data_IF_176987187297
#
_entry.id   IF_176987187297
#
_cell.length_a   1.000
_cell.length_b   1.000
_cell.length_c   1.000
_cell.angle_alpha   90.00
_cell.angle_beta   90.00
_cell.angle_gamma   90.00
#
_symmetry.space_group_name_H-M   'P 1'
#
loop_
_entity.id
_entity.type
_entity.pdbx_description
1 polymer ?
#
# COMPACT_ATOMS: atom_id res chain seq x y z
N UNK A 1 2.28 15.32 5.64
CA UNK A 1 1.11 14.86 5.85
C UNK A 1 -0.20 15.81 5.86
N UNK A 2 -0.04 16.80 7.00
CA UNK A 2 -1.48 17.78 7.49
C UNK A 2 -1.60 18.57 6.21
N UNK A 3 -0.50 19.43 5.38
CA UNK A 3 -0.42 20.11 4.49
C UNK A 3 -1.00 19.40 3.26
N UNK A 4 -0.46 18.51 3.18
CA UNK A 4 -1.06 17.56 1.60
C UNK A 4 -2.49 17.00 1.82
N UNK A 5 -2.58 16.53 2.97
CA UNK A 5 -4.46 16.12 3.47
C UNK A 5 -4.79 17.65 3.05
N UNK A 6 -4.63 18.64 3.47
CA UNK A 6 -5.67 20.10 3.50
C UNK A 6 -5.46 20.47 1.90
N UNK A 7 -4.19 20.30 1.33
CA UNK A 7 -4.32 19.69 -0.34
C UNK A 7 -5.21 19.12 -0.94
N UNK A 8 -5.40 18.11 -0.19
CA UNK A 8 -6.73 17.06 -0.78
C UNK A 8 -8.03 17.61 -0.83
N UNK A 9 -8.01 18.46 0.34
CA UNK A 9 -9.38 19.15 0.65
C UNK A 9 -9.42 20.35 -0.21
N UNK A 10 -8.66 20.90 0.05
CA UNK A 10 -8.38 22.21 -1.44
C UNK A 10 -8.48 21.70 -2.45
N UNK A 11 -8.16 20.96 -3.34
CA UNK A 11 -8.60 20.34 -4.82
C UNK A 11 -9.48 19.76 -4.52
N UNK A 12 -9.90 18.97 -3.56
CA UNK A 12 -11.76 18.63 -3.60
C UNK A 12 -12.54 19.99 -3.55
N UNK A 13 -12.48 20.94 -3.01
CA UNK A 13 -13.32 22.24 -3.05
C UNK A 13 -13.22 22.52 -4.83
N UNK A 14 -14.73 22.48 -5.30
CA UNK A 14 -14.90 22.47 -6.79
C UNK A 14 -14.09 23.64 -7.65
N UNK A 15 -13.17 23.62 -8.63
CA UNK A 15 -12.89 24.14 -9.15
C UNK A 15 -14.27 23.96 -10.38
N UNK A 16 -14.48 25.57 -10.43
CA UNK A 16 -15.98 25.50 -11.73
C UNK A 16 -15.20 25.26 -12.78
N UNK A 17 -15.32 24.45 -13.15
CA UNK A 17 -15.07 24.25 -15.13
C UNK A 17 -16.26 23.41 -15.62
N UNK A 18 -17.10 24.28 -16.07
CA UNK A 18 -18.58 24.14 -16.76
C UNK A 18 -18.69 22.97 -17.40
N UNK A 19 -19.43 21.89 -16.99
CA UNK A 19 -20.67 20.86 -17.19
C UNK A 19 -21.30 20.62 -16.35
N UNK A 20 -22.50 20.78 -16.69
CA UNK A 20 -23.42 20.32 -15.82
C UNK A 20 -24.22 18.95 -15.21
N UNK A 21 -24.06 19.05 -14.33
CA UNK A 21 -24.51 18.16 -13.40
C UNK A 21 -24.30 18.63 -11.86
N UNK A 22 -26.13 19.44 -11.69
CA UNK A 22 -26.41 20.35 -10.41
C UNK A 22 -25.78 19.31 -9.10
N UNK A 23 -24.84 19.25 -8.94
CA UNK A 23 -24.88 18.36 -7.06
C UNK A 23 -25.77 18.57 -6.25
N UNK A 24 -26.64 17.51 -5.49
CA UNK A 24 -27.99 18.33 -4.85
C UNK A 24 -26.74 19.16 -3.72
N UNK A 25 -27.62 20.68 -3.48
CA UNK A 25 -27.01 21.37 -2.19
C UNK A 25 -26.51 20.97 -1.48
N UNK A 26 -27.78 19.85 -0.42
CA UNK A 26 -26.98 19.39 0.44
C UNK A 26 -25.38 18.66 0.09
N UNK A 27 -25.36 17.87 -0.75
CA UNK A 27 -24.03 17.38 -0.65
C UNK A 27 -22.95 18.78 -0.33
N UNK A 28 -22.87 19.17 -1.20
CA UNK A 28 -22.17 20.48 -0.82
C UNK A 28 -21.85 21.03 0.35
N UNK A 29 -23.16 21.51 1.19
CA UNK A 29 -22.91 22.07 1.92
C UNK A 29 -22.46 20.46 3.09
N UNK A 30 -22.59 19.27 3.20
CA UNK A 30 -22.17 18.19 4.03
C UNK A 30 -20.75 18.22 3.55
N UNK A 31 -20.02 18.23 2.18
CA UNK A 31 -18.36 18.62 1.64
C UNK A 31 -18.15 19.21 2.66
N UNK A 32 -18.68 20.98 2.32
CA UNK A 32 -18.15 21.66 3.07
C UNK A 32 -17.63 21.60 4.17
N UNK A 33 -18.81 21.32 4.96
CA UNK A 33 -18.65 20.92 6.46
C UNK A 33 -17.56 19.96 6.89
N UNK A 34 -17.34 18.90 5.92
CA UNK A 34 -16.39 18.29 6.08
C UNK A 34 -15.04 18.85 5.92
N UNK A 35 -14.58 19.41 4.58
CA UNK A 35 -13.56 19.96 4.72
C UNK A 35 -13.25 21.34 5.86
N UNK A 36 -13.94 21.36 6.74
CA UNK A 36 -13.64 22.74 7.39
C UNK A 36 -13.57 21.65 9.20
N UNK A 37 -14.07 20.58 9.47
CA UNK A 37 -13.83 19.87 10.31
C UNK A 37 -13.11 19.00 9.83
N UNK A 38 -11.97 18.30 8.60
CA UNK A 38 -11.18 17.79 8.36
C UNK A 38 -10.26 16.97 9.41
N UNK A 39 -9.37 18.42 9.42
CA UNK A 39 -8.17 18.61 10.48
C UNK A 39 -8.30 17.53 11.73
N UNK A 40 -9.75 18.40 12.29
CA UNK A 40 -10.11 17.56 13.49
C UNK A 40 -10.61 16.16 13.59
N UNK A 41 -11.37 15.78 12.24
CA UNK A 41 -11.47 14.51 12.16
C UNK A 41 -10.14 13.08 12.07
N UNK A 42 -9.20 14.19 11.58
CA UNK A 42 -8.19 13.31 11.27
C UNK A 42 -7.42 13.02 12.23
N UNK A 43 -6.96 14.39 13.14
CA UNK A 43 -6.23 14.14 14.79
C UNK A 43 -7.60 12.65 15.58
N UNK A 44 -8.65 13.17 15.69
CA UNK A 44 -9.43 12.25 16.27
C UNK A 44 -9.46 10.43 15.75
N UNK A 45 -9.08 10.27 14.36
CA UNK A 45 -8.71 9.01 13.95
C UNK A 45 -6.86 8.71 14.89
N UNK A 46 -6.32 9.47 14.71
CA UNK A 46 -4.99 9.10 15.41
C UNK A 46 -5.10 8.94 16.97
N UNK A 47 -6.12 9.69 17.55
CA UNK A 47 -6.18 9.39 19.12
C UNK A 47 -6.64 8.31 19.34
N UNK A 48 -8.12 7.93 18.16
CA UNK A 48 -8.87 6.75 18.82
C UNK A 48 -8.11 5.32 18.06
N UNK A 49 -7.07 5.11 17.30
CA UNK A 49 -5.97 4.07 16.58
C UNK A 49 -4.99 4.33 17.60
N UNK A 50 -4.82 5.20 18.82
CA UNK A 50 -3.77 5.13 19.90
C UNK A 50 -4.29 4.43 21.08
N UNK A 51 -5.66 5.10 21.48
CA UNK A 51 -6.32 3.86 22.42
C UNK A 51 -6.32 2.66 22.16
N UNK A 52 -6.22 1.97 21.16
CA UNK A 52 -6.78 0.92 20.43
C UNK A 52 -5.02 0.15 20.60
N UNK A 53 -4.37 0.95 20.10
CA UNK A 53 -2.96 0.09 19.70
C UNK A 53 -1.93 0.35 20.91
N UNK A 54 -1.96 1.74 21.37
CA UNK A 54 -1.20 1.67 22.48
C UNK A 54 -1.61 1.81 24.05
N UNK A 55 -0.87 0.20 24.83
CA UNK A 55 -1.46 0.62 26.28
C UNK A 55 -0.77 2.00 27.18
N UNK A 56 0.26 2.10 27.17
CA UNK A 56 1.13 3.42 28.03
C UNK A 56 1.25 4.44 26.96
N UNK A 57 1.00 4.83 26.04
CA UNK A 57 1.54 6.05 24.74
C UNK A 57 0.10 6.62 24.07
N UNK A 58 -1.04 6.61 25.05
CA UNK A 58 -2.04 6.67 24.24
C UNK A 58 -1.89 8.32 23.84
N UNK A 59 -2.12 8.58 22.88
CA UNK A 59 -2.41 10.41 22.28
C UNK A 59 -3.43 11.21 23.34
N UNK A 60 -3.14 11.85 24.59
CA UNK A 60 -4.41 12.31 25.70
C UNK A 60 -5.06 13.51 24.51
N UNK A 61 -5.66 14.04 25.61
CA UNK A 61 -6.87 15.26 24.80
C UNK A 61 -5.89 16.48 24.73
N UNK A 62 -5.22 16.61 25.81
CA UNK A 62 -4.10 17.88 25.82
C UNK A 62 -2.85 17.72 24.70
N UNK A 63 -2.85 16.88 24.56
CA UNK A 63 -1.24 16.77 23.86
C UNK A 63 -2.33 16.84 22.46
N UNK A 64 -3.67 16.58 21.57
CA UNK A 64 -4.03 16.77 20.62
C UNK A 64 -4.56 18.15 20.49
N UNK A 65 -5.03 18.75 21.73
CA UNK A 65 -5.41 20.13 21.64
C UNK A 65 -4.30 21.27 21.84
N UNK A 66 -3.02 20.94 22.09
CA UNK A 66 -1.88 21.65 21.88
C UNK A 66 -0.92 21.72 20.13
N UNK A 67 -1.42 20.47 19.79
CA UNK A 67 -0.72 20.23 18.65
C UNK A 67 -1.92 20.85 17.71
N UNK A 68 -3.29 21.10 17.70
CA UNK A 68 -4.36 21.61 17.12
C UNK A 68 -3.98 23.23 17.16
N UNK A 69 -3.62 23.51 18.35
CA UNK A 69 -3.59 25.27 18.51
C UNK A 69 -2.24 25.88 18.12
N UNK A 70 -1.75 24.56 18.02
CA UNK A 70 -0.14 25.27 17.34
C UNK A 70 -0.40 24.93 15.25
N UNK A 71 -1.29 24.42 15.02
CA UNK A 71 -1.47 24.43 13.78
C UNK A 71 -2.10 25.70 13.47
N UNK A 72 -3.26 26.46 14.75
CA UNK A 72 -3.79 27.74 14.63
C UNK A 72 -5.11 26.93 14.40
N UNK A 73 -5.61 26.09 15.19
CA UNK A 73 -7.05 25.21 15.05
C UNK A 73 -7.41 25.87 16.59
N UNK A 74 -8.50 26.30 16.48
CA UNK A 74 -8.84 26.58 17.80
C UNK A 74 -10.30 25.83 18.41
N UNK A 75 -10.04 24.27 18.77
CA UNK A 75 -11.58 23.58 19.35
C UNK A 75 -10.97 23.34 20.98
N UNK A 76 -12.41 22.91 21.04
CA UNK A 76 -13.06 22.62 22.87
C UNK A 76 -13.19 21.04 22.82
N UNK A 77 -12.86 20.64 24.16
CA UNK A 77 -12.40 19.44 24.22
C UNK A 77 -13.67 18.32 23.82
N UNK A 78 -15.13 19.54 24.50
CA UNK A 78 -16.03 18.73 23.73
C UNK A 78 -16.41 18.22 22.46
N UNK A 79 -15.43 18.90 21.39
CA UNK A 79 -15.33 19.10 19.58
C UNK A 79 -14.62 17.96 19.52
N UNK A 80 -13.84 17.97 19.77
CA UNK A 80 -13.04 16.69 19.72
C UNK A 80 -13.34 15.34 20.56
N UNK A 81 -13.88 15.00 21.39
CA UNK A 81 -14.88 14.26 22.36
C UNK A 81 -15.90 13.89 20.83
N UNK A 82 -16.51 14.60 20.49
CA UNK A 82 -18.33 14.76 19.66
C UNK A 82 -17.56 14.29 18.05
N UNK A 83 -16.59 14.83 18.22
CA UNK A 83 -15.55 14.05 16.68
C UNK A 83 -15.24 12.45 16.83
N UNK A 84 -14.57 12.38 17.62
CA UNK A 84 -14.34 10.59 17.95
C UNK A 84 -15.63 9.69 17.94
N UNK A 85 -17.29 10.06 18.73
CA UNK A 85 -17.63 9.38 18.91
C UNK A 85 -18.49 9.52 17.59
N UNK A 86 -18.57 10.22 16.82
CA UNK A 86 -19.08 10.76 15.51
C UNK A 86 -18.16 9.55 14.46
N UNK A 87 -17.06 9.80 14.78
CA UNK A 87 -15.92 8.89 13.61
C UNK A 87 -16.80 7.29 14.19
N UNK A 88 -16.94 6.89 15.17
CA UNK A 88 -17.23 5.66 15.95
C UNK A 88 -18.39 5.05 15.58
N UNK A 89 -19.46 6.12 15.63
CA UNK A 89 -20.76 5.49 15.04
C UNK A 89 -20.65 5.37 13.73
N UNK A 90 -20.16 6.68 12.89
CA UNK A 90 -20.06 6.29 11.20
C UNK A 90 -19.24 4.60 11.01
N UNK A 91 -18.40 4.08 11.57
CA UNK A 91 -17.87 3.08 11.18
C UNK A 91 -18.73 1.93 12.39
N UNK A 92 -19.82 2.29 12.69
CA UNK A 92 -20.63 1.20 13.22
C UNK A 92 -19.87 0.70 14.53
N UNK A 93 -18.89 1.36 15.57
CA UNK A 93 -18.04 0.72 16.19
C UNK A 93 -16.94 -0.45 15.27
N UNK A 94 -16.77 -0.72 14.48
CA UNK A 94 -16.11 -1.83 13.63
C UNK A 94 -14.56 -1.37 13.27
N UNK A 95 -13.92 -0.92 14.66
CA UNK A 95 -12.32 -0.48 14.91
C UNK A 95 -11.94 -1.59 15.27
N UNK A 96 -11.92 -2.45 15.72
CA UNK A 96 -10.89 -3.55 15.89
C UNK A 96 -11.19 -4.64 14.67
N UNK A 97 -10.18 -4.04 13.32
CA UNK A 97 -10.09 -4.95 11.54
C UNK A 97 -8.44 -5.10 11.91
N UNK A 98 -8.02 -6.28 11.31
CA UNK A 98 -6.97 -6.49 10.76
C UNK A 98 -6.06 -5.68 10.03
N UNK A 99 -5.08 -4.97 10.63
CA UNK A 99 -4.13 -4.34 9.95
C UNK A 99 -3.32 -5.21 8.59
N UNK A 100 -2.70 -4.82 8.00
CA UNK A 100 -1.93 -4.75 6.96
C UNK A 100 -0.65 -5.43 8.11
N UNK A 101 -0.11 -4.89 8.79
CA UNK A 101 0.80 -5.24 9.73
C UNK A 101 0.50 -6.67 10.63
N UNK A 102 -0.92 -6.69 10.83
CA UNK A 102 -0.96 -7.89 11.67
C UNK A 102 -0.66 -9.35 10.46
N UNK A 103 -0.58 -9.14 9.09
CA UNK A 103 -0.75 -9.82 8.04
C UNK A 103 0.52 -10.03 7.97
N UNK A 104 1.58 -9.27 8.16
CA UNK A 104 2.73 -9.22 7.45
C UNK A 104 4.04 -9.80 9.25
N UNK A 105 3.25 -9.70 10.57
CA UNK A 105 3.52 -9.89 11.18
C UNK A 105 3.34 -11.64 11.44
N UNK A 106 1.92 -12.52 11.29
CA UNK A 106 1.71 -13.79 10.93
C UNK A 106 2.65 -14.24 10.14
N UNK A 107 2.96 -13.64 8.77
CA UNK A 107 3.71 -14.29 7.93
C UNK A 107 4.83 -14.75 7.88
N UNK A 108 5.46 -13.67 8.47
CA UNK A 108 7.04 -13.89 9.40
C UNK A 108 7.57 -14.88 9.93
N UNK A 109 6.22 -15.17 10.87
CA UNK A 109 6.37 -16.41 11.93
C UNK A 109 6.08 -17.55 11.75
N UNK A 110 5.04 -17.30 10.25
CA UNK A 110 4.86 -19.10 10.19
C UNK A 110 6.17 -19.14 9.12
N UNK A 111 6.41 -18.09 7.88
CA UNK A 111 8.31 -18.26 7.59
C UNK A 111 9.31 -18.39 8.79
N UNK A 112 9.44 -17.63 9.51
CA UNK A 112 10.61 -18.32 10.71
C UNK A 112 10.22 -20.02 10.96
N UNK A 113 9.03 -20.37 11.39
CA UNK A 113 8.83 -21.24 11.81
C UNK A 113 9.06 -22.67 10.68
N UNK A 114 8.89 -22.49 9.11
CA UNK A 114 9.20 -23.46 8.35
C UNK A 114 10.79 -23.20 7.83
N UNK A 115 11.42 -22.50 8.56
CA UNK A 115 12.81 -22.58 8.58
C UNK A 115 13.34 -21.86 7.23
N UNK A 116 12.87 -20.60 7.10
CA UNK A 116 13.42 -19.66 6.23
C UNK A 116 14.78 -19.12 6.46
N UNK A 117 15.75 -18.90 5.72
CA UNK A 117 16.64 -18.78 6.08
C UNK A 117 17.31 -17.25 6.69
N UNK A 118 16.31 -16.46 5.94
CA UNK A 118 16.29 -15.02 6.08
C UNK A 118 16.12 -14.36 7.84
N UNK A 119 16.85 -13.97 8.45
CA UNK A 119 16.05 -13.71 9.83
C UNK A 119 14.79 -12.68 9.96
N UNK A 120 13.40 -13.17 10.57
CA UNK A 120 12.25 -12.36 10.69
C UNK A 120 12.42 -11.75 11.52
N UNK A 121 13.62 -11.28 12.10
CA UNK A 121 13.63 -9.88 12.74
C UNK A 121 14.21 -8.64 12.45
N UNK A 122 15.32 -8.90 11.28
CA UNK A 122 15.63 -7.81 10.40
C UNK A 122 14.44 -7.74 9.56
N UNK A 123 13.98 -8.82 8.42
CA UNK A 123 12.67 -8.82 7.81
C UNK A 123 11.58 -7.74 8.25
N UNK A 124 11.48 -7.83 9.35
CA UNK A 124 10.39 -7.17 10.16
C UNK A 124 10.32 -5.37 10.29
N UNK A 125 11.87 -5.13 10.90
CA UNK A 125 12.16 -3.87 10.78
C UNK A 125 12.17 -3.12 9.07
N UNK A 126 12.51 -3.88 8.09
CA UNK A 126 12.23 -3.40 6.54
C UNK A 126 10.65 -3.27 6.25
N UNK A 127 10.03 -4.10 6.73
CA UNK A 127 8.78 -4.66 6.55
C UNK A 127 7.86 -3.28 7.07
N UNK A 128 8.20 -3.03 8.66
CA UNK A 128 7.84 -1.46 8.92
C UNK A 128 8.03 -0.29 7.88
N UNK A 129 8.77 -0.18 7.83
CA UNK A 129 9.73 0.79 6.99
C UNK A 129 9.00 1.27 5.35
N UNK A 130 8.80 -0.14 5.12
CA UNK A 130 8.16 -0.32 3.59
C UNK A 130 6.56 -0.19 3.69
N UNK A 131 5.82 -0.40 5.23
CA UNK A 131 4.61 -0.44 5.27
C UNK A 131 3.91 1.62 5.55
N UNK A 132 4.51 2.21 6.15
CA UNK A 132 5.00 3.56 6.51
C UNK A 132 5.24 3.95 4.53
N UNK A 133 5.53 3.71 4.34
CA UNK A 133 6.05 4.22 2.28
C UNK A 133 4.88 3.73 1.77
N UNK A 134 4.54 2.73 1.78
CA UNK A 134 2.96 2.33 1.38
C UNK A 134 2.13 3.16 1.38
N UNK A 135 2.10 3.17 2.87
CA UNK A 135 0.67 4.18 2.98
C UNK A 135 0.82 5.60 2.98
N UNK A 136 2.27 6.26 2.35
CA UNK A 136 2.54 7.60 1.77
C UNK A 136 2.15 7.61 0.86
N UNK A 137 2.58 6.15 -0.13
CA UNK A 137 2.91 6.60 -1.63
C UNK A 137 1.66 5.60 -1.93
N UNK A 138 0.66 5.49 -1.85
CA UNK A 138 -0.52 4.57 -1.83
C UNK A 138 -0.81 4.41 -3.19
N UNK A 139 -1.36 5.56 -3.71
CA UNK A 139 -1.75 5.80 -5.54
C UNK A 139 -0.51 5.36 -6.03
N UNK A 140 0.52 6.20 -6.21
CA UNK A 140 1.22 5.93 -7.07
C UNK A 140 2.02 4.30 -6.98
N UNK A 141 1.68 3.86 -6.28
CA UNK A 141 2.43 2.49 -5.87
C UNK A 141 0.92 1.00 -6.54
N UNK A 142 0.45 1.60 -6.45
CA UNK A 142 -1.60 0.77 -6.80
C UNK A 142 -1.41 0.93 -8.20
N UNK A 143 -1.04 2.72 -8.16
CA UNK A 143 -1.00 2.65 -10.28
C UNK A 143 -0.05 1.78 -11.30
N UNK A 144 1.32 1.66 -10.65
CA UNK A 144 1.99 1.20 -11.16
C UNK A 144 1.90 -0.40 -10.89
N UNK A 145 0.94 -1.04 -10.30
CA UNK A 145 1.08 -2.26 -10.18
C UNK A 145 -0.14 -2.59 -11.13
N UNK A 146 -1.23 -1.80 -11.32
CA UNK A 146 -2.05 -1.71 -12.06
C UNK A 146 -2.09 -2.28 -13.35
N UNK A 147 -0.40 -0.92 -13.65
CA UNK A 147 -0.58 -0.75 -15.26
C UNK A 147 0.49 -2.04 -15.84
N UNK A 148 1.41 -3.06 -14.68
CA UNK A 148 1.90 -3.44 -14.91
C UNK A 148 0.95 -5.04 -15.48
N UNK A 149 -0.26 -5.27 -14.93
CA UNK A 149 -1.18 -6.24 -15.24
C UNK A 149 -2.21 -6.16 -16.72
N UNK A 150 -1.96 -4.47 -16.62
CA UNK A 150 -3.07 -4.04 -17.89
C UNK A 150 -2.56 -4.60 -19.52
N UNK A 151 -2.10 -5.72 -19.63
CA UNK A 151 -2.07 -6.10 -20.98
C UNK A 151 -3.01 -6.17 -21.95
N UNK A 152 -4.38 -6.64 -21.73
CA UNK A 152 -5.45 -6.75 -22.50
C UNK A 152 -6.87 -6.50 -21.74
N UNK A 153 -7.18 -5.35 -20.82
CA UNK A 153 -8.33 -4.81 -20.15
C UNK A 153 -8.92 -4.02 -20.48
N UNK A 154 -10.59 -4.23 -20.39
CA UNK A 154 -11.54 -2.27 -20.32
C UNK A 154 -11.54 -1.84 -19.45
N UNK A 155 -12.05 -0.49 -19.53
CA UNK A 155 -11.46 0.47 -18.14
C UNK A 155 -12.75 0.27 -17.04
N UNK A 156 -13.64 -0.36 -17.30
CA UNK A 156 -14.45 -0.43 -15.97
C UNK A 156 -14.37 -2.23 -15.50
N UNK A 157 -13.86 -3.09 -15.98
CA UNK A 157 -13.29 -4.23 -15.44
C UNK A 157 -11.58 -3.96 -14.59
N UNK A 158 -11.02 -2.60 -15.15
CA UNK A 158 -10.07 -2.32 -14.61
C UNK A 158 -10.13 -1.86 -12.83
N UNK A 159 -10.97 -1.07 -12.85
CA UNK A 159 -11.60 -0.40 -11.40
C UNK A 159 -12.31 -1.01 -10.75
N UNK A 160 -13.10 -2.34 -11.35
CA UNK A 160 -12.99 -3.20 -9.88
C UNK A 160 -12.23 -4.51 -9.55
N UNK A 161 -11.23 -4.58 -10.81
CA UNK A 161 -9.49 -5.57 -10.13
C UNK A 161 -8.52 -4.29 -9.30
N UNK A 162 -8.63 -2.62 -9.60
CA UNK A 162 -8.44 -2.48 -8.82
C UNK A 162 -8.83 -2.50 -7.83
N UNK A 163 -10.12 -2.20 -7.21
CA UNK A 163 -10.43 -1.83 -5.92
C UNK A 163 -10.51 -3.27 -5.42
N UNK A 164 -10.50 -4.67 -5.87
CA UNK A 164 -10.13 -6.33 -5.22
C UNK A 164 -8.70 -5.96 -4.69
N UNK A 165 -7.56 -5.31 -5.83
CA UNK A 165 -6.69 -5.55 -4.90
C UNK A 165 -6.13 -4.26 -3.80
N UNK A 166 -6.68 -3.41 -3.61
CA UNK A 166 -6.52 -2.28 -2.66
C UNK A 166 -6.72 -2.72 -1.28
N UNK A 167 -7.75 -3.53 -1.71
CA UNK A 167 -8.39 -3.92 -0.07
C UNK A 167 -8.04 -5.36 0.11
N UNK A 168 -6.68 -6.10 -0.52
CA UNK A 168 -6.45 -7.03 -0.31
C UNK A 168 -5.41 -7.18 0.42
N UNK A 169 -5.22 -7.21 1.52
CA UNK A 169 -4.46 -6.96 2.75
C UNK A 169 -3.47 -8.10 2.91
N UNK A 170 -3.54 -9.29 2.50
CA UNK A 170 -2.63 -10.56 2.30
C UNK A 170 -1.85 -10.22 1.48
N UNK A 171 -1.75 -9.90 0.50
CA UNK A 171 -1.16 -9.47 -1.15
C UNK A 171 -0.62 -8.50 -0.72
N UNK A 172 -0.71 -7.43 0.31
CA UNK A 172 -0.35 -6.44 0.36
C UNK A 172 1.08 -6.85 1.35
N UNK A 173 0.76 -7.99 2.53
CA UNK A 173 1.40 -8.24 3.46
C UNK A 173 2.77 -9.06 2.51
N UNK A 174 2.28 -10.14 1.62
CA UNK A 174 3.52 -11.11 0.59
C UNK A 174 4.21 -9.78 -0.03
N UNK A 175 3.64 -8.97 -0.77
CA UNK A 175 4.32 -7.65 -1.35
C UNK A 175 5.55 -7.24 -0.71
N UNK A 176 5.09 -6.56 0.59
CA UNK A 176 6.19 -5.98 1.50
C UNK A 176 7.06 -6.79 1.82
N UNK A 177 6.80 -8.22 2.38
CA UNK A 177 8.05 -9.38 2.87
C UNK A 177 9.00 -10.04 1.47
N UNK A 178 8.13 -9.71 0.55
CA UNK A 178 9.04 -10.27 -0.63
C UNK A 178 9.80 -8.95 -1.08
N UNK A 179 9.67 -7.45 -1.01
CA UNK A 179 10.82 -6.44 -1.22
C UNK A 179 11.42 -6.25 -0.35
N UNK A 180 11.18 -6.46 1.16
CA UNK A 180 12.19 -6.10 2.27
C UNK A 180 13.01 -7.84 2.15
N UNK A 181 13.26 -9.04 1.69
CA UNK A 181 13.91 -10.01 1.50
C UNK A 181 14.55 -9.23 0.04
N UNK A 182 14.21 -8.87 -0.46
CA UNK A 182 14.98 -7.91 -1.99
C UNK A 182 16.32 -7.33 -1.59
N UNK A 183 15.23 -6.02 -0.44
CA UNK A 183 16.25 -4.67 0.22
C UNK A 183 17.39 -5.59 0.76
N UNK A 184 17.07 -6.36 1.81
CA UNK A 184 17.97 -7.22 2.39
C UNK A 184 19.17 -7.99 1.83
N UNK A 185 18.84 -8.96 1.29
CA UNK A 185 19.18 -9.90 0.11
C UNK A 185 19.04 -10.61 -0.66
N UNK A 186 18.92 -9.94 -1.86
CA UNK A 186 18.68 -10.90 -3.12
C UNK A 186 18.48 -11.82 -3.37
N UNK A 187 20.16 -12.43 -2.92
CA UNK A 187 19.88 -14.37 -3.07
C UNK A 187 18.84 -14.99 -2.13
N UNK A 188 18.22 -14.36 -1.52
CA UNK A 188 17.02 -15.26 -0.74
C UNK A 188 15.67 -14.36 -1.10
N UNK A 189 15.72 -13.88 -2.10
CA UNK A 189 14.24 -13.21 -2.98
C UNK A 189 13.48 -14.44 -3.45
N UNK A 190 13.74 -15.12 -4.36
CA UNK A 190 13.43 -16.10 -5.04
C UNK A 190 12.42 -17.53 -4.07
N UNK A 191 13.57 -17.89 -2.83
CA UNK A 191 13.33 -18.73 -1.86
C UNK A 191 12.02 -17.86 -1.02
N UNK A 192 12.08 -17.09 -0.71
CA UNK A 192 10.97 -16.11 -0.27
C UNK A 192 9.88 -16.07 -0.61
N UNK A 193 9.84 -15.72 -2.18
CA UNK A 193 8.64 -15.68 -3.08
C UNK A 193 7.98 -17.07 -2.65
N UNK A 194 8.53 -18.56 -2.78
CA UNK A 194 8.08 -19.50 -3.15
C UNK A 194 7.43 -20.56 -1.72
N UNK A 195 8.32 -19.38 -0.70
CA UNK A 195 7.54 -20.04 0.43
C UNK A 195 6.54 -19.17 1.18
N UNK A 196 6.30 -17.71 0.59
CA UNK A 196 4.91 -16.96 0.47
C UNK A 196 3.63 -17.62 -0.32
N UNK A 197 4.07 -17.76 -1.55
CA UNK A 197 3.09 -18.33 -2.64
C UNK A 197 2.36 -19.71 -2.08
N UNK A 198 3.52 -20.76 -1.45
CA UNK A 198 3.51 -21.83 -0.90
C UNK A 198 2.25 -21.89 0.35
N UNK A 199 2.70 -20.57 1.50
CA UNK A 199 1.79 -20.57 2.52
C UNK A 199 0.54 -19.87 2.43
N UNK A 200 0.20 -19.01 1.33
CA UNK A 200 -0.61 -18.15 0.66
C UNK A 200 -1.70 -18.91 0.00
N UNK A 201 -0.89 -19.43 -1.01
CA UNK A 201 -1.65 -19.75 -2.26
C UNK A 201 -1.85 -18.72 -3.69
N UNK A 202 -0.97 -17.28 -3.05
CA UNK A 202 -0.61 -16.22 -3.98
C UNK A 202 0.04 -16.55 -5.44
N UNK A 203 -0.10 -16.73 -6.40
CA UNK A 203 0.66 -16.59 -7.42
C UNK A 203 2.28 -15.84 -7.15
N UNK A 204 3.05 -16.74 -7.78
CA UNK A 204 4.60 -16.06 -7.62
C UNK A 204 4.80 -14.92 -8.60
N UNK A 205 3.89 -15.07 -9.44
CA UNK A 205 3.76 -13.71 -10.48
C UNK A 205 3.30 -12.43 -9.75
N UNK A 206 2.16 -12.56 -9.34
CA UNK A 206 1.23 -11.36 -8.23
C UNK A 206 2.45 -11.05 -7.04
N UNK A 207 3.06 -11.79 -5.86
CA UNK A 207 3.78 -11.38 -5.72
C UNK A 207 5.13 -10.73 -5.88
N UNK A 208 5.80 -11.02 -7.12
CA UNK A 208 6.54 -10.27 -7.64
C UNK A 208 6.62 -9.29 -8.12
N UNK A 209 5.18 -9.17 -8.59
CA UNK A 209 4.59 -7.82 -9.64
C UNK A 209 4.49 -6.74 -8.62
N UNK A 210 4.06 -6.89 -7.49
CA UNK A 210 3.37 -6.38 -5.81
C UNK A 210 4.81 -6.07 -5.67
N UNK A 211 5.89 -6.59 -5.18
CA UNK A 211 7.16 -6.69 -4.83
C UNK A 211 7.90 -5.45 -5.57
N UNK A 212 7.60 -5.51 -6.87
CA UNK A 212 8.50 -4.50 -7.69
C UNK A 212 8.00 -3.70 -8.01
N UNK A 213 6.62 -3.10 -7.82
CA UNK A 213 5.99 -1.90 -7.57
C UNK A 213 6.11 -1.13 -6.48
N UNK A 214 6.23 -1.96 -5.08
CA UNK A 214 7.27 -0.97 -3.93
C UNK A 214 8.32 -0.51 -4.51
N UNK A 215 9.58 -1.84 -4.88
CA UNK A 215 10.94 -1.20 -4.71
C UNK A 215 10.93 -0.26 -5.78
N UNK A 216 10.09 -0.01 -6.76
CA UNK A 216 10.15 1.04 -8.25
C UNK A 216 9.94 2.46 -6.93
N UNK A 217 9.23 2.38 -6.52
CA UNK A 217 9.03 3.51 -5.78
C UNK A 217 9.48 3.67 -4.39
N UNK A 218 10.50 2.61 -3.79
CA UNK A 218 11.25 2.58 -2.58
C UNK A 218 12.33 2.91 -2.80
N UNK A 219 13.21 2.18 -3.74
CA UNK A 219 14.57 2.60 -3.18
C UNK A 219 15.03 3.32 -5.20
N UNK A 220 13.92 3.57 -6.20
CA UNK A 220 14.44 4.20 -7.84
C UNK A 220 15.47 3.03 -8.11
N UNK A 221 15.11 2.95 -9.75
CA UNK A 221 16.26 2.35 -10.52
C UNK A 221 16.88 1.09 -10.49
N UNK A 222 16.92 0.60 -8.95
CA UNK A 222 18.32 -0.85 -8.83
C UNK A 222 16.72 -2.19 -8.91
N UNK A 223 16.02 -1.86 -9.96
CA UNK A 223 15.17 -2.97 -9.38
C UNK A 223 15.55 -4.12 -10.57
N UNK A 224 15.31 -5.05 -10.11
CA UNK A 224 15.97 -6.70 -10.83
C UNK A 224 15.36 -6.68 -12.20
N UNK A 225 16.35 -6.82 -12.80
CA UNK A 225 16.16 -7.01 -14.55
C UNK A 225 14.31 -7.64 -14.97
N UNK A 226 13.39 -7.17 -15.14
CA UNK A 226 12.70 -8.44 -15.69
C UNK A 226 12.70 -9.36 -16.71
N UNK A 227 13.69 -10.76 -16.01
CA UNK A 227 13.96 -11.17 -17.14
C UNK A 227 12.70 -12.37 -17.38
N UNK A 228 12.24 -11.58 -18.68
CA UNK A 228 11.05 -12.24 -19.86
C UNK A 228 11.41 -14.03 -19.60
N UNK A 229 10.33 -14.78 -19.60
CA UNK A 229 10.36 -16.09 -20.47
C UNK A 229 10.02 -16.43 -21.48
N UNK A 230 11.22 -16.86 -22.44
CA UNK A 230 10.51 -17.05 -23.91
C UNK A 230 11.23 -16.17 -24.73
N UNK A 231 12.47 -16.96 -25.18
CA UNK A 231 12.90 -16.59 -26.85
C UNK A 231 14.05 -17.79 -26.44
N UNK A 232 13.66 -18.73 -26.37
CA UNK A 232 14.96 -19.67 -26.27
C UNK A 232 13.98 -20.68 -27.31
N UNK A 233 13.85 -20.29 -28.43
CA UNK A 233 14.13 -21.07 -30.19
C UNK A 233 14.21 -20.65 -31.06
N UNK A 234 15.56 -20.41 -31.66
CA UNK A 234 15.44 -20.44 -33.33
C UNK A 234 17.06 -20.73 -32.95
N UNK A 235 17.67 -22.62 -33.36
CA UNK A 235 18.31 -22.79 -34.47
C UNK A 235 19.66 -22.13 -34.59
N UNK A 236 21.03 -22.46 -34.25
CA UNK A 236 22.41 -22.65 -34.80
C UNK A 236 22.89 -24.14 -34.87
N UNK A 237 22.11 -24.45 -35.92
CA UNK A 237 22.66 -25.98 -36.73
C UNK A 237 23.80 -25.85 -36.79
N UNK A 238 25.00 -26.66 -37.12
CA UNK A 238 26.35 -26.27 -37.68
C UNK A 238 25.99 -26.10 -39.21
N UNK A 239 26.25 -25.41 -40.13
CA UNK A 239 26.89 -25.98 -41.48
C UNK A 239 27.91 -26.88 -41.83
N UNK A 240 27.73 -28.37 -41.42
CA UNK A 240 28.54 -29.07 -42.58
C UNK A 240 28.54 -28.98 -44.06
N UNK A 241 29.30 -28.19 -44.46
CA UNK A 241 29.55 -28.56 -46.05
C UNK A 241 30.52 -29.55 -46.39
N UNK A 242 29.70 -30.08 -47.43
CA UNK A 242 30.51 -31.78 -47.48
C UNK A 242 31.22 -31.47 -49.23
N UNK A 243 32.61 -31.73 -48.57
CA UNK A 243 33.31 -32.44 -50.11
C UNK A 243 33.36 -32.00 -51.51
N UNK A 244 34.91 -32.34 -51.86
CA UNK A 244 35.10 -32.49 -53.47
C UNK A 244 35.95 -31.03 -53.62
N UNK A 245 37.57 -31.27 -54.17
CA UNK A 245 38.10 -32.62 -55.01
C UNK A 245 39.88 -31.95 -55.15
N UNK A 246 40.46 -32.72 -55.27
CA UNK A 246 41.64 -32.85 -55.77
C UNK A 246 42.86 -32.00 -55.41
N UNK A 247 44.02 -32.55 -55.11
CA UNK A 247 44.85 -33.55 -55.58
C UNK A 247 45.63 -34.07 -54.92
#
# INVERSE_FOLDING_TARGET
MVKQAESICSQAAPVVRGSEKAEPWSWRAQKEQLCNTFVLRLVSCVQLASKLSFHYKIVSNVTVLNFLQALGYLYTKEELLESELAILKSLNFQINLPTPLAYVEMLLEVLGYNGCLVSAKQLHGTCLTLLDLVYLLHEPIYESLLRASIENSTPMEQRGKCLSVKEDFMLLAVGIIAASAFIQNQEWWGQVVEYLHSITGIATESIAEFSYAILTHSVGASTPVRQQPGLHHLAVRPLRAAATCNM
#
